data_IF_288070627025
#
_entry.id   IF_288070627025
#
_cell.length_a   1.000
_cell.length_b   1.000
_cell.length_c   1.000
_cell.angle_alpha   90.00
_cell.angle_beta   90.00
_cell.angle_gamma   90.00
#
_symmetry.space_group_name_H-M   'P 1'
#
loop_
_entity.id
_entity.type
_entity.pdbx_description
1 polymer ?
#
# COMPACT_ATOMS: atom_id res chain seq x y z
N UNK A 1 3.54 17.89 6.46
CA UNK A 1 3.13 16.68 5.16
C UNK A 1 4.16 15.49 5.12
N UNK A 2 3.94 14.46 4.29
CA UNK A 2 4.59 13.26 4.27
C UNK A 2 5.78 14.01 3.03
N UNK A 3 7.19 13.37 3.41
CA UNK A 3 8.13 13.58 2.81
C UNK A 3 7.57 12.82 1.08
N UNK A 4 6.19 13.02 0.37
CA UNK A 4 5.94 12.64 -0.12
C UNK A 4 6.55 12.78 -1.90
N UNK A 5 6.82 12.26 -2.94
CA UNK A 5 7.13 12.75 -4.26
C UNK A 5 5.86 13.66 -4.95
N UNK A 6 4.77 13.76 -3.86
CA UNK A 6 3.82 14.83 -4.79
C UNK A 6 3.48 15.61 -4.04
N UNK A 7 4.31 16.01 -2.86
CA UNK A 7 4.30 17.55 -1.75
C UNK A 7 4.52 18.49 -2.84
N UNK A 8 5.85 18.87 -3.65
CA UNK A 8 6.12 19.68 -4.04
C UNK A 8 4.84 20.48 -5.19
N UNK A 9 4.34 19.13 -5.88
CA UNK A 9 3.19 19.60 -6.93
C UNK A 9 2.00 20.09 -6.10
N UNK A 10 1.76 19.07 -4.90
CA UNK A 10 0.45 19.56 -3.64
C UNK A 10 0.39 20.83 -3.18
N UNK A 11 2.04 21.28 -2.95
CA UNK A 11 1.61 22.92 -2.12
C UNK A 11 1.70 23.95 -3.42
N UNK A 12 1.91 23.51 -4.43
CA UNK A 12 1.45 24.83 -6.04
C UNK A 12 -0.20 24.45 -5.82
N UNK A 13 0.01 23.28 -6.02
CA UNK A 13 -1.58 23.04 -6.46
C UNK A 13 -2.70 23.79 -5.14
N UNK A 14 -2.09 23.81 -3.86
CA UNK A 14 -2.89 24.12 -2.78
C UNK A 14 -3.07 25.61 -2.74
N UNK A 15 -1.84 26.29 -2.93
CA UNK A 15 -1.23 27.83 -3.13
C UNK A 15 -2.08 28.40 -4.21
N UNK A 16 -2.67 28.29 -5.10
CA UNK A 16 -3.11 28.85 -6.39
C UNK A 16 -4.31 29.97 -6.35
N UNK A 17 -5.96 28.99 -5.43
CA UNK A 17 -6.39 29.84 -5.45
C UNK A 17 -6.49 30.89 -4.69
N UNK A 18 -7.29 31.78 -4.46
CA UNK A 18 -7.10 32.96 -3.39
C UNK A 18 -8.40 33.40 -2.64
N UNK A 19 -8.80 33.53 -1.47
CA UNK A 19 -9.79 33.84 -0.54
C UNK A 19 -9.79 32.77 0.04
N UNK A 20 -11.37 32.69 0.54
CA UNK A 20 -11.75 31.29 1.48
C UNK A 20 -12.14 30.13 -0.28
N UNK A 21 -11.84 29.12 0.48
CA UNK A 21 -11.99 28.17 -0.33
C UNK A 21 -12.72 26.58 0.08
N UNK A 22 -13.45 25.99 -1.35
CA UNK A 22 -13.69 24.68 -0.88
C UNK A 22 -12.79 24.04 -1.70
N UNK A 23 -12.67 22.18 -0.95
CA UNK A 23 -12.05 21.66 -2.37
C UNK A 23 -12.82 20.61 -2.24
N UNK A 24 -13.68 20.29 -3.11
CA UNK A 24 -14.05 19.09 -4.10
C UNK A 24 -13.74 17.86 -4.56
N UNK A 25 -14.43 17.04 -4.20
CA UNK A 25 -13.62 15.63 -3.97
C UNK A 25 -14.60 14.46 -5.21
N UNK A 26 -14.53 14.09 -5.82
CA UNK A 26 -15.39 12.33 -6.26
C UNK A 26 -14.83 11.39 -4.80
N UNK A 27 -15.55 10.49 -5.08
CA UNK A 27 -15.28 9.61 -3.80
C UNK A 27 -13.71 8.76 -4.50
N UNK A 28 -13.31 8.62 -5.54
CA UNK A 28 -11.69 7.79 -5.75
C UNK A 28 -10.41 9.10 -5.55
N UNK A 29 -11.06 10.40 -5.83
CA UNK A 29 -9.85 11.29 -5.63
C UNK A 29 -9.49 11.95 -4.12
N UNK A 30 -10.91 12.00 -2.99
CA UNK A 30 -10.61 11.64 -1.91
C UNK A 30 -10.08 10.48 -1.36
N UNK A 31 -10.04 9.38 -0.70
CA UNK A 31 -9.23 8.19 -1.14
C UNK A 31 -7.70 8.24 -1.49
N UNK A 32 -7.53 9.11 -2.49
CA UNK A 32 -6.38 9.27 -3.16
C UNK A 32 -5.50 10.13 -2.19
N UNK A 33 -6.00 11.08 -2.49
CA UNK A 33 -5.54 12.67 -1.66
C UNK A 33 -5.65 12.53 -0.29
N UNK A 34 -6.37 11.80 0.61
CA UNK A 34 -6.33 11.76 1.98
C UNK A 34 -5.07 11.05 2.65
N UNK A 35 -4.39 10.51 1.58
CA UNK A 35 -2.89 9.61 1.49
C UNK A 35 -2.09 10.69 1.87
N UNK A 36 -1.91 11.88 0.89
CA UNK A 36 -0.98 12.64 0.77
C UNK A 36 -1.29 14.62 0.97
N UNK A 37 -2.49 14.57 1.54
CA UNK A 37 -2.73 15.67 2.01
C UNK A 37 -3.25 15.92 3.70
N UNK A 38 -2.59 15.73 4.45
CA UNK A 38 -3.55 16.28 6.15
C UNK A 38 -4.77 17.20 5.96
N UNK A 39 -5.69 17.01 6.25
CA UNK A 39 -6.93 17.91 6.14
C UNK A 39 -6.71 19.63 6.94
N UNK A 40 -5.79 19.37 8.18
CA UNK A 40 -4.95 20.23 8.87
C UNK A 40 -4.18 21.01 7.65
N UNK A 41 -3.73 20.46 6.96
CA UNK A 41 -2.71 21.46 5.85
C UNK A 41 -3.98 22.03 4.78
N UNK A 42 -5.14 21.34 4.65
CA UNK A 42 -6.08 21.94 3.73
C UNK A 42 -6.52 23.47 4.43
N UNK A 43 -7.05 22.91 6.11
CA UNK A 43 -7.61 24.17 6.40
C UNK A 43 -6.32 25.49 6.81
N UNK A 44 -5.13 24.93 6.92
CA UNK A 44 -3.97 26.16 6.79
C UNK A 44 -3.78 26.89 5.57
N UNK A 45 -4.21 26.34 4.72
CA UNK A 45 -4.17 27.21 3.25
C UNK A 45 -5.87 28.05 3.06
N UNK A 46 -6.59 27.94 3.96
CA UNK A 46 -7.96 28.17 3.97
C UNK A 46 -9.15 27.64 3.14
N UNK A 47 -8.87 26.35 2.99
CA UNK A 47 -9.91 25.56 2.38
C UNK A 47 -10.85 25.09 4.20
N UNK A 48 -11.67 25.56 4.34
CA UNK A 48 -13.04 25.71 5.50
C UNK A 48 -13.51 24.49 4.87
N UNK A 49 -13.81 24.19 4.09
CA UNK A 49 -14.86 23.09 3.57
C UNK A 49 -14.30 22.10 2.79
N UNK A 50 -14.49 20.72 2.94
CA UNK A 50 -14.11 19.37 2.29
C UNK A 50 -15.47 19.10 1.90
N UNK A 51 -16.04 18.94 0.39
CA UNK A 51 -17.26 18.38 0.34
C UNK A 51 -16.77 17.25 -1.33
N UNK A 52 -18.08 16.45 -1.59
CA UNK A 52 -18.23 15.62 -2.24
C UNK A 52 -18.79 15.96 -2.92
N UNK A 53 -18.58 15.67 -4.14
CA UNK A 53 -19.26 15.98 -6.08
C UNK A 53 -20.81 15.83 -5.99
N UNK A 54 -20.73 14.50 -5.40
CA UNK A 54 -21.95 13.26 -5.28
C UNK A 54 -23.02 13.86 -4.60
N UNK A 55 -22.88 14.79 -3.40
CA UNK A 55 -23.15 15.06 -2.37
C UNK A 55 -24.36 16.46 -3.55
N UNK A 56 -26.10 15.94 -3.43
CA UNK A 56 -26.84 16.93 -3.98
C UNK A 56 -27.32 17.70 -3.17
N UNK A 57 -27.21 17.92 -2.02
CA UNK A 57 -27.26 18.55 -0.70
C UNK A 57 -26.50 20.45 -0.15
N UNK A 58 -25.45 20.09 -1.69
CA UNK A 58 -24.39 21.33 -1.15
C UNK A 58 -24.73 22.45 -1.55
N UNK A 59 -25.04 23.67 -0.47
CA UNK A 59 -25.27 25.05 -0.25
C UNK A 59 -24.98 25.72 -1.37
N UNK A 60 -25.73 26.57 -2.03
CA UNK A 60 -24.98 27.30 -2.72
C UNK A 60 -24.21 28.58 -2.63
N UNK A 61 -22.52 28.12 -3.01
CA UNK A 61 -21.69 29.69 -2.14
C UNK A 61 -21.32 30.52 -3.38
N UNK A 62 -22.03 31.16 -3.82
CA UNK A 62 -21.33 32.17 -5.10
C UNK A 62 -20.36 33.13 -5.38
N UNK A 63 -19.82 33.61 -3.99
CA UNK A 63 -18.55 34.25 -3.91
C UNK A 63 -17.19 33.22 -3.40
N UNK A 64 -17.65 31.68 -3.19
CA UNK A 64 -16.65 30.87 -2.38
C UNK A 64 -15.81 30.44 -4.25
N UNK A 65 -14.42 30.52 -3.69
CA UNK A 65 -13.32 29.60 -5.08
C UNK A 65 -13.42 27.99 -4.58
N UNK A 66 -13.79 27.23 -5.31
CA UNK A 66 -13.62 25.91 -5.28
C UNK A 66 -12.51 24.79 -6.52
N UNK A 67 -11.70 24.26 -5.60
CA UNK A 67 -10.50 23.31 -6.09
C UNK A 67 -11.34 22.06 -6.15
N UNK A 68 -11.68 21.38 -7.65
CA UNK A 68 -12.18 20.02 -7.85
C UNK A 68 -11.67 19.34 -8.15
N UNK A 69 -10.80 18.52 -7.12
CA UNK A 69 -10.61 16.97 -7.70
C UNK A 69 -11.10 16.03 -8.19
N UNK A 70 -11.08 15.71 -9.47
CA UNK A 70 -11.75 14.86 -10.23
C UNK A 70 -10.97 13.92 -10.63
N UNK A 71 -11.38 12.36 -10.28
CA UNK A 71 -10.94 11.59 -11.18
C UNK A 71 -11.92 10.80 -12.62
N UNK A 72 -11.32 9.86 -13.27
CA UNK A 72 -11.84 9.72 -14.53
C UNK A 72 -13.84 9.44 -13.78
N UNK A 73 -14.11 8.99 -13.06
CA UNK A 73 -15.52 8.63 -12.57
C UNK A 73 -16.27 9.60 -12.69
N UNK A 74 -15.63 10.70 -11.96
CA UNK A 74 -16.70 12.00 -11.00
C UNK A 74 -16.65 13.03 -12.40
N UNK A 75 -16.11 12.48 -13.77
CA UNK A 75 -16.17 13.48 -14.98
C UNK A 75 -17.71 14.33 -15.17
N UNK A 76 -18.50 13.13 -15.47
CA UNK A 76 -20.29 12.94 -15.13
C UNK A 76 -20.55 14.11 -14.36
N UNK A 77 -20.51 13.99 -12.96
CA UNK A 77 -20.61 14.80 -12.24
C UNK A 77 -20.69 16.33 -12.34
N UNK A 78 -19.08 16.77 -12.34
CA UNK A 78 -18.53 17.42 -12.51
C UNK A 78 -19.27 18.28 -14.11
N UNK A 79 -19.70 17.67 -15.35
CA UNK A 79 -20.77 18.23 -15.89
C UNK A 79 -21.52 18.52 -15.34
N UNK A 80 -22.31 18.00 -14.24
CA UNK A 80 -23.68 18.33 -14.12
C UNK A 80 -23.64 19.77 -13.14
N UNK A 81 -22.69 19.52 -12.30
CA UNK A 81 -22.17 20.90 -11.46
C UNK A 81 -21.74 21.98 -12.28
N UNK A 82 -21.12 21.65 -13.23
CA UNK A 82 -20.69 23.36 -14.29
C UNK A 82 -22.03 23.90 -14.86
N UNK A 83 -23.03 22.63 -15.09
CA UNK A 83 -24.42 23.10 -15.81
C UNK A 83 -25.10 23.94 -14.82
N UNK A 84 -25.10 23.89 -13.60
CA UNK A 84 -26.00 24.49 -12.39
C UNK A 84 -24.80 24.99 -10.94
N UNK A 85 -23.70 25.75 -11.41
CA UNK A 85 -22.70 25.89 -10.71
C UNK A 85 -23.11 26.20 -9.03
N UNK A 86 -22.21 25.97 -8.29
CA UNK A 86 -22.76 25.82 -6.65
C UNK A 86 -21.66 26.80 -5.78
N UNK A 87 -20.71 27.16 -6.93
CA UNK A 87 -19.45 27.99 -6.05
C UNK A 87 -18.90 29.05 -7.26
N UNK A 88 -19.03 30.18 -6.91
CA UNK A 88 -18.51 31.05 -7.64
C UNK A 88 -17.26 30.92 -8.66
N UNK A 89 -16.67 30.34 -8.57
CA UNK A 89 -15.04 29.69 -9.30
C UNK A 89 -14.93 28.62 -9.26
N UNK A 90 -14.17 27.85 -10.51
CA UNK A 90 -13.19 26.75 -10.31
C UNK A 90 -12.29 26.47 -10.60
N UNK A 91 -10.97 26.06 -10.02
CA UNK A 91 -9.72 25.61 -10.57
C UNK A 91 -10.11 23.70 -10.29
N UNK A 92 -10.35 22.91 -11.89
CA UNK A 92 -10.10 21.57 -12.04
C UNK A 92 -9.12 21.04 -11.86
N UNK A 93 -8.48 19.77 -11.22
CA UNK A 93 -7.74 19.47 -11.17
C UNK A 93 -8.13 17.76 -11.45
N UNK A 94 -7.46 17.32 -12.54
CA UNK A 94 -7.94 15.84 -13.27
C UNK A 94 -6.52 14.96 -12.53
N UNK A 95 -7.19 13.86 -11.89
CA UNK A 95 -6.12 13.02 -10.93
C UNK A 95 -5.20 12.33 -11.79
N UNK A 96 -5.52 12.29 -13.49
CA UNK A 96 -5.00 11.61 -14.55
C UNK A 96 -5.46 12.07 -15.80
N UNK A 97 -4.98 11.63 -16.91
CA UNK A 97 -5.06 12.50 -18.53
C UNK A 97 -6.97 11.92 -19.05
N UNK A 98 -7.22 13.05 -19.21
CA UNK A 98 -8.40 13.68 -19.83
C UNK A 98 -8.31 13.18 -21.45
N UNK A 99 -9.54 12.59 -21.85
CA UNK A 99 -9.59 12.62 -23.51
C UNK A 99 -9.93 14.17 -23.88
N UNK A 100 -10.14 14.31 -24.93
CA UNK A 100 -10.08 15.97 -25.73
C UNK A 100 -12.22 15.73 -26.00
N UNK A 101 -12.09 14.73 -26.08
CA UNK A 101 -14.17 15.14 -25.99
C UNK A 101 -15.04 15.51 -24.56
N UNK A 102 -14.19 14.46 -23.94
CA UNK A 102 -15.00 15.02 -22.61
C UNK A 102 -14.42 16.62 -21.94
N UNK A 103 -13.26 16.89 -22.30
CA UNK A 103 -13.06 18.32 -22.21
C UNK A 103 -13.71 19.27 -23.01
N UNK A 104 -14.07 18.79 -24.17
CA UNK A 104 -14.88 19.92 -25.06
C UNK A 104 -17.00 19.79 -24.63
N UNK A 105 -16.90 18.38 -24.08
CA UNK A 105 -17.88 18.94 -23.32
C UNK A 105 -18.17 19.56 -21.89
N UNK A 106 -16.95 19.71 -21.34
CA UNK A 106 -16.95 19.93 -20.31
C UNK A 106 -16.66 21.88 -20.64
N UNK A 107 -16.33 22.10 -21.47
CA UNK A 107 -16.45 23.62 -22.03
C UNK A 107 -17.43 23.81 -22.38
N UNK A 108 -18.33 22.99 -23.07
CA UNK A 108 -19.88 23.65 -23.25
C UNK A 108 -20.65 23.16 -22.22
N UNK A 109 -20.82 22.79 -21.27
CA UNK A 109 -21.29 22.87 -19.57
C UNK A 109 -21.27 24.16 -19.02
N UNK A 110 -20.02 24.85 -19.25
CA UNK A 110 -19.67 26.07 -18.58
C UNK A 110 -19.90 27.25 -19.21
N UNK A 111 -21.40 27.14 -19.23
CA UNK A 111 -21.94 28.35 -20.23
C UNK A 111 -22.04 29.19 -18.87
N UNK A 112 -21.51 29.59 -17.95
CA UNK A 112 -21.28 30.85 -16.47
C UNK A 112 -19.93 31.53 -16.65
N UNK A 113 -19.28 30.27 -17.28
CA UNK A 113 -17.63 31.11 -17.12
C UNK A 113 -16.99 30.71 -16.02
N UNK A 114 -17.26 29.81 -15.40
CA UNK A 114 -16.86 29.61 -14.22
C UNK A 114 -15.26 28.96 -13.96
N UNK A 115 -15.34 28.32 -14.84
CA UNK A 115 -13.79 27.42 -14.93
C UNK A 115 -12.73 28.54 -14.87
N UNK A 116 -11.34 28.61 -14.17
CA UNK A 116 -10.83 29.44 -14.31
C UNK A 116 -9.05 28.61 -14.67
N UNK A 117 -8.88 28.02 -14.40
CA UNK A 117 -8.06 27.08 -14.80
C UNK A 117 -8.03 25.66 -14.65
N UNK A 118 -7.58 24.41 -15.41
CA UNK A 118 -7.88 22.82 -15.61
C UNK A 118 -6.38 22.71 -16.10
N UNK A 119 -6.15 21.02 -14.69
CA UNK A 119 -4.92 20.46 -14.89
C UNK A 119 -5.07 19.44 -14.86
N UNK A 120 -4.21 18.80 -15.24
CA UNK A 120 -3.98 16.88 -15.15
C UNK A 120 -2.62 16.51 -13.84
N UNK A 121 -3.34 16.55 -12.75
CA UNK A 121 -1.88 16.49 -11.77
C UNK A 121 -1.57 15.09 -11.70
N UNK A 122 -1.93 14.12 -12.40
CA UNK A 122 -0.79 12.89 -12.40
C UNK A 122 -1.00 12.14 -10.77
N UNK A 123 -1.83 11.89 -10.29
CA UNK A 123 -1.82 11.37 -8.87
C UNK A 123 -3.32 10.71 -8.33
N UNK A 124 -2.42 9.41 -8.85
CA UNK A 124 -3.56 8.53 -9.02
C UNK A 124 -3.59 7.25 -8.38
N UNK A 125 -2.50 7.34 -7.54
CA UNK A 125 -2.16 6.22 -6.38
C UNK A 125 -2.36 6.56 -5.07
N UNK A 126 -2.63 5.53 -4.32
CA UNK A 126 -2.80 5.67 -2.83
C UNK A 126 -1.27 5.78 -2.55
N UNK A 127 -0.47 6.38 -1.78
CA UNK A 127 0.85 6.59 -1.27
C UNK A 127 0.62 6.00 0.38
N UNK A 128 1.03 4.79 0.36
CA UNK A 128 1.27 4.00 1.94
C UNK A 128 2.62 4.03 2.25
N UNK A 129 3.59 4.70 1.64
CA UNK A 129 5.00 5.30 2.44
C UNK A 129 5.70 5.99 0.64
N UNK A 130 6.75 6.60 1.22
CA UNK A 130 7.63 7.68 0.84
C UNK A 130 7.85 7.10 -0.61
N UNK A 131 8.46 5.30 -1.10
CA UNK A 131 8.63 4.76 -1.98
C UNK A 131 7.55 3.74 -2.23
N UNK A 132 6.04 3.45 -1.54
CA UNK A 132 5.52 2.36 -1.45
C UNK A 132 3.90 2.63 -1.96
N UNK A 133 3.69 2.64 -3.51
CA UNK A 133 2.27 3.04 -3.75
C UNK A 133 1.09 1.62 -4.12
N UNK A 134 0.46 2.25 -3.98
CA UNK A 134 -1.01 0.82 -4.15
C UNK A 134 -2.14 1.59 -4.77
N UNK A 135 -2.75 0.59 -5.92
CA UNK A 135 -3.42 1.35 -6.53
C UNK A 135 -5.35 0.48 -5.79
N UNK A 136 -5.68 1.20 -5.21
CA UNK A 136 -7.16 0.97 -4.86
C UNK A 136 -7.21 -0.38 -4.17
N UNK A 137 -6.91 -0.64 -2.77
CA UNK A 137 -6.73 -1.81 -1.60
C UNK A 137 -8.17 -2.32 -2.18
N UNK A 138 -9.56 -1.67 -2.37
CA UNK A 138 -10.68 -1.80 -2.29
C UNK A 138 -11.45 -2.71 -3.83
N UNK A 139 -10.28 -2.52 -4.24
CA UNK A 139 -10.46 -2.75 -6.12
C UNK A 139 -10.77 -3.92 -6.36
N UNK A 140 -11.58 -5.27 -6.05
CA UNK A 140 -11.65 -6.71 -6.04
C UNK A 140 -11.05 -7.18 -7.91
N UNK A 141 -11.70 -6.38 -8.90
CA UNK A 141 -10.98 -6.31 -10.04
C UNK A 141 -10.44 -5.31 -10.43
N UNK A 142 -8.96 -5.37 -10.80
CA UNK A 142 -8.72 -4.15 -11.59
C UNK A 142 -8.10 -4.21 -13.02
N UNK A 143 -8.51 -3.66 -14.15
CA UNK A 143 -8.37 -4.23 -15.20
C UNK A 143 -7.00 -3.60 -15.49
N UNK A 144 -6.30 -3.89 -16.98
CA UNK A 144 -5.11 -3.53 -17.33
C UNK A 144 -4.68 -2.29 -17.75
N UNK A 145 -6.05 -1.63 -18.49
CA UNK A 145 -6.33 -0.05 -18.54
C UNK A 145 -5.99 0.46 -17.23
N UNK A 146 -6.87 0.18 -16.05
CA UNK A 146 -6.28 1.16 -15.30
C UNK A 146 -5.44 0.94 -14.33
N UNK A 147 -4.49 -0.13 -14.49
CA UNK A 147 -3.23 -0.59 -14.17
C UNK A 147 -2.26 0.57 -14.43
N UNK A 148 -2.42 0.45 -16.30
CA UNK A 148 -1.56 1.16 -17.25
C UNK A 148 -1.70 2.73 -16.92
N UNK A 149 -3.18 3.13 -16.44
CA UNK A 149 -3.76 4.75 -15.95
C UNK A 149 -2.36 4.67 -14.73
N UNK A 150 -2.64 4.01 -13.89
CA UNK A 150 -1.84 4.51 -12.70
C UNK A 150 -0.44 4.41 -12.49
N UNK A 151 0.34 3.76 -13.57
CA UNK A 151 1.76 3.65 -13.53
C UNK A 151 2.45 4.71 -14.59
N UNK A 152 1.24 4.83 -15.36
CA UNK A 152 1.74 6.24 -16.34
C UNK A 152 1.65 7.59 -15.41
N UNK A 153 0.70 7.47 -14.63
CA UNK A 153 0.58 9.08 -13.42
C UNK A 153 1.94 8.65 -12.19
N UNK A 154 1.97 7.82 -12.15
CA UNK A 154 3.20 7.56 -11.04
C UNK A 154 4.78 8.07 -12.00
N UNK A 155 4.71 7.30 -12.77
CA UNK A 155 5.97 7.45 -13.82
C UNK A 155 6.36 9.01 -14.22
N UNK A 156 5.17 9.70 -14.59
CA UNK A 156 4.55 11.23 -15.31
C UNK A 156 4.82 12.13 -14.21
N UNK A 157 5.02 11.74 -12.74
CA UNK A 157 5.18 12.45 -11.47
C UNK A 157 6.47 12.17 -11.38
N UNK A 158 7.36 11.36 -11.31
CA UNK A 158 8.66 10.49 -10.90
C UNK A 158 9.25 11.54 -12.17
N UNK A 159 8.88 11.89 -13.29
CA UNK A 159 9.39 12.14 -14.63
C UNK A 159 10.38 11.51 -15.08
N UNK A 160 9.94 10.17 -14.90
CA UNK A 160 10.86 9.14 -15.88
C UNK A 160 10.33 8.14 -17.06
N UNK A 161 11.03 7.98 -17.84
CA UNK A 161 11.11 7.27 -19.16
C UNK A 161 11.31 6.16 -18.90
N UNK A 162 10.93 5.13 -18.60
CA UNK A 162 11.35 4.00 -18.35
C UNK A 162 11.57 2.90 -18.98
N UNK A 163 12.93 2.09 -19.33
CA UNK A 163 12.59 0.98 -19.88
C UNK A 163 11.85 -0.16 -19.08
N UNK A 164 11.03 -0.39 -19.83
CA UNK A 164 9.88 -1.49 -19.04
C UNK A 164 10.37 -3.34 -19.89
N UNK A 165 10.75 -3.68 -18.54
CA UNK A 165 10.87 -5.20 -18.17
C UNK A 165 9.95 -5.75 -17.60
N UNK A 166 8.98 -6.29 -19.16
CA UNK A 166 7.86 -7.60 -18.03
C UNK A 166 8.09 -9.08 -18.27
N UNK A 167 8.16 -9.44 -17.10
CA UNK A 167 7.95 -11.28 -17.19
C UNK A 167 6.77 -11.14 -17.93
N UNK A 168 7.42 -12.95 -18.69
CA UNK A 168 6.91 -13.63 -20.29
C UNK A 168 5.28 -12.80 -19.97
N UNK A 169 5.14 -13.51 -18.94
CA UNK A 169 3.44 -13.40 -19.12
C UNK A 169 2.48 -12.15 -19.14
N UNK A 170 3.32 -11.07 -19.04
CA UNK A 170 2.89 -9.81 -19.13
C UNK A 170 3.49 -8.81 -20.09
N UNK A 171 3.94 -9.44 -20.85
CA UNK A 171 4.86 -8.87 -22.10
C UNK A 171 3.32 -7.59 -22.74
N UNK A 172 2.62 -7.49 -22.95
CA UNK A 172 1.44 -7.25 -23.91
C UNK A 172 1.03 -5.93 -22.93
N UNK A 173 1.08 -6.07 -21.31
CA UNK A 173 0.88 -5.27 -20.50
C UNK A 173 2.36 -4.13 -20.64
N UNK A 174 3.32 -4.76 -20.29
CA UNK A 174 4.49 -3.71 -20.54
C UNK A 174 4.39 -2.98 -21.98
N UNK A 175 4.44 -3.57 -23.10
CA UNK A 175 4.44 -3.08 -24.57
C UNK A 175 3.24 -1.58 -24.31
N UNK A 176 2.14 -1.90 -23.48
CA UNK A 176 0.84 -1.13 -23.77
C UNK A 176 0.99 -0.28 -22.72
N UNK A 177 2.23 0.01 -21.71
CA UNK A 177 2.76 1.11 -21.13
C UNK A 177 3.89 1.64 -21.82
N UNK A 178 4.37 0.83 -22.49
CA UNK A 178 5.59 1.69 -23.39
C UNK A 178 4.53 2.88 -24.03
N UNK A 179 3.59 2.11 -25.07
CA UNK A 179 2.83 2.87 -25.96
C UNK A 179 2.22 4.60 -25.06
N UNK A 180 1.90 3.98 -24.00
CA UNK A 180 1.04 5.37 -23.24
C UNK A 180 2.01 6.29 -22.66
N UNK A 181 3.49 5.57 -22.41
CA UNK A 181 4.37 6.31 -22.17
C UNK A 181 4.84 7.75 -23.56
N UNK A 182 4.93 7.31 -24.61
CA UNK A 182 5.97 7.68 -25.60
C UNK A 182 5.04 9.18 -25.83
N UNK A 183 3.41 9.48 -25.78
CA UNK A 183 2.99 10.72 -25.63
C UNK A 183 4.02 11.96 -24.53
N UNK A 184 4.73 11.46 -23.31
CA UNK A 184 4.79 11.88 -22.74
C UNK A 184 6.66 12.96 -22.60
N UNK A 185 7.21 12.35 -23.76
CA UNK A 185 8.48 12.36 -23.77
C UNK A 185 9.57 12.51 -22.72
N UNK A 186 9.57 11.88 -21.71
CA UNK A 186 10.33 11.97 -20.27
C UNK A 186 11.98 12.35 -20.51
N UNK A 187 12.60 13.12 -20.02
CA UNK A 187 14.09 13.38 -20.03
C UNK A 187 14.93 12.50 -19.06
N UNK A 188 14.43 11.85 -17.70
CA UNK A 188 14.98 11.38 -17.11
C UNK A 188 15.04 9.61 -17.30
N UNK A 189 15.99 8.41 -17.84
CA UNK A 189 15.81 7.77 -18.32
C UNK A 189 15.50 6.61 -16.80
N UNK A 190 15.10 5.92 -16.52
CA UNK A 190 15.27 4.36 -15.78
C UNK A 190 14.51 3.37 -16.05
N UNK A 191 14.65 2.24 -14.93
CA UNK A 191 14.19 0.38 -15.25
C UNK A 191 12.95 0.15 -14.62
N UNK A 192 12.18 -0.34 -15.02
CA UNK A 192 10.83 -1.00 -14.43
C UNK A 192 10.50 -2.03 -15.18
N UNK A 193 10.63 -2.83 -13.48
CA UNK A 193 10.45 -4.44 -13.61
C UNK A 193 8.25 -4.54 -13.72
N UNK A 194 8.04 -5.28 -13.95
CA UNK A 194 6.98 -5.88 -13.85
C UNK A 194 7.06 -7.08 -14.06
N UNK A 195 6.58 -7.47 -12.07
CA UNK A 195 6.49 -9.25 -12.08
C UNK A 195 4.73 -9.60 -11.46
N UNK A 196 4.06 -10.87 -11.91
CA UNK A 196 3.26 -11.30 -10.94
C UNK A 196 3.66 -11.93 -10.26
N UNK A 197 2.65 -12.06 -8.74
CA UNK A 197 2.34 -12.22 -7.65
C UNK A 197 3.17 -14.02 -7.72
N UNK A 198 2.49 -14.74 -8.53
CA UNK A 198 2.49 -16.34 -8.89
C UNK A 198 4.35 -16.26 -8.52
N UNK A 199 5.10 -15.13 -9.26
CA UNK A 199 6.84 -15.95 -8.80
C UNK A 199 6.89 -16.02 -6.86
N UNK A 200 5.82 -15.40 -6.39
CA UNK A 200 6.63 -15.51 -5.06
C UNK A 200 5.34 -15.35 -4.68
N UNK A 201 4.49 -16.92 -4.14
CA UNK A 201 3.32 -16.94 -3.23
C UNK A 201 3.47 -17.31 -1.53
N UNK A 202 4.82 -17.54 -1.40
CA UNK A 202 5.20 -18.01 0.60
C UNK A 202 5.27 -16.67 1.07
N UNK A 203 5.83 -15.22 0.72
CA UNK A 203 6.31 -14.00 0.97
C UNK A 203 4.70 -13.90 1.28
N UNK A 204 3.80 -13.80 0.67
CA UNK A 204 2.19 -13.01 1.36
C UNK A 204 2.35 -13.95 2.72
N UNK A 205 2.03 -15.43 2.56
CA UNK A 205 1.59 -16.30 3.37
C UNK A 205 2.28 -16.14 4.96
N UNK A 206 3.63 -15.98 4.80
CA UNK A 206 4.69 -16.48 6.04
C UNK A 206 4.65 -15.20 6.82
N UNK A 207 4.06 -15.37 8.05
CA UNK A 207 4.20 -14.05 9.45
C UNK A 207 5.89 -13.62 9.67
N UNK A 208 5.30 -12.57 9.14
CA UNK A 208 6.63 -11.45 9.44
C UNK A 208 6.72 -11.06 10.52
N UNK A 209 8.01 -10.85 11.13
CA UNK A 209 8.65 -10.42 12.41
C UNK A 209 9.26 -9.04 12.63
N UNK A 210 9.00 -7.97 11.01
CA UNK A 210 9.22 -6.82 11.34
C UNK A 210 7.90 -5.76 12.00
N UNK A 211 8.33 -5.08 12.70
CA UNK A 211 6.45 -4.10 12.85
C UNK A 211 5.82 -3.60 12.34
N UNK A 212 6.11 -2.68 11.70
CA UNK A 212 4.70 -2.85 10.32
C UNK A 212 4.12 -4.18 9.88
N UNK A 213 4.83 -5.09 8.94
CA UNK A 213 4.47 -5.99 8.73
C UNK A 213 3.72 -6.73 9.97
N UNK A 214 4.05 -6.76 11.13
CA UNK A 214 3.16 -7.57 12.21
C UNK A 214 2.27 -5.93 12.66
N UNK A 215 1.86 -4.91 12.39
CA UNK A 215 0.91 -4.06 12.72
C UNK A 215 -0.38 -4.64 11.38
N UNK A 216 0.03 -4.84 9.63
CA UNK A 216 -0.95 -5.56 9.13
C UNK A 216 -1.60 -6.77 9.73
N UNK A 217 -0.73 -8.00 9.97
CA UNK A 217 -0.93 -9.57 10.48
C UNK A 217 -1.75 -9.03 11.77
N UNK A 218 -1.81 -8.47 13.03
CA UNK A 218 -2.60 -8.19 13.68
C UNK A 218 -3.27 -7.19 14.16
N UNK A 219 -3.58 -6.15 13.14
CA UNK A 219 -4.02 -5.14 13.74
C UNK A 219 -5.03 -4.68 12.41
N UNK A 220 -6.00 -3.98 12.59
CA UNK A 220 -6.45 -3.23 11.28
C UNK A 220 -5.63 -2.33 10.58
N UNK A 221 -4.55 -2.65 10.39
CA UNK A 221 -4.09 -1.04 9.66
C UNK A 221 -4.16 -1.08 8.40
N UNK A 222 -4.59 0.37 8.17
CA UNK A 222 -5.09 0.78 6.69
C UNK A 222 -4.54 2.24 6.60
N UNK A 223 -3.95 2.10 5.33
CA UNK A 223 -3.59 3.54 4.68
C UNK A 223 -3.09 4.80 5.84
N UNK A 224 -2.38 3.91 6.86
CA UNK A 224 -1.42 4.59 8.00
C UNK A 224 -2.10 4.69 9.30
N UNK A 225 -3.38 4.22 9.11
CA UNK A 225 -4.33 4.30 10.47
C UNK A 225 -4.81 2.84 10.80
N UNK A 226 -4.62 2.56 12.06
CA UNK A 226 -4.54 1.45 12.85
C UNK A 226 -5.76 1.57 13.94
N UNK A 227 -6.71 0.71 13.63
CA UNK A 227 -7.98 0.60 14.03
C UNK A 227 -7.95 -0.98 15.38
N UNK A 228 -8.05 -0.46 16.39
CA UNK A 228 -8.18 -1.49 17.54
C UNK A 228 -9.45 -1.16 18.85
N UNK A 229 -10.79 -1.97 18.05
CA UNK A 229 -11.52 -1.82 19.00
C UNK A 229 -12.28 -0.47 18.72
N UNK A 230 -12.39 0.27 20.17
CA UNK A 230 -12.66 1.39 20.03
C UNK A 230 -11.19 2.44 19.58
N UNK A 231 -10.34 2.48 19.41
CA UNK A 231 -9.61 3.51 19.47
C UNK A 231 -8.72 3.34 17.77
N UNK A 232 -8.34 4.19 17.68
CA UNK A 232 -7.81 4.83 16.17
C UNK A 232 -6.43 5.12 16.52
N UNK A 233 -5.29 4.46 15.78
CA UNK A 233 -3.99 5.15 16.09
C UNK A 233 -3.81 5.74 14.76
N UNK A 234 -2.91 7.12 15.06
CA UNK A 234 -2.42 7.46 13.47
C UNK A 234 -1.12 7.29 13.97
N UNK A 235 -0.54 6.82 12.58
CA UNK A 235 0.94 6.43 12.26
C UNK A 235 1.46 6.66 10.43
N UNK A 236 0.42 8.15 10.51
CA UNK A 236 1.14 9.10 9.30
C UNK A 236 1.29 9.96 9.06
N UNK A 237 2.89 10.23 8.88
CA UNK A 237 3.91 11.40 9.36
C UNK A 237 4.51 10.94 10.44
N UNK A 238 4.55 9.89 11.23
CA UNK A 238 5.08 9.60 12.44
C UNK A 238 6.49 9.78 12.73
N UNK A 239 7.49 10.33 12.93
CA UNK A 239 9.00 10.74 13.30
C UNK A 239 9.32 8.80 13.99
N UNK A 240 8.65 8.46 14.72
CA UNK A 240 8.62 7.37 15.72
C UNK A 240 8.59 5.91 15.02
N UNK A 241 7.27 5.94 14.02
CA UNK A 241 7.30 4.97 12.97
C UNK A 241 7.96 4.96 12.34
N UNK A 242 8.36 6.03 11.08
CA UNK A 242 9.14 6.19 10.62
C UNK A 242 10.48 5.36 10.50
N UNK A 243 11.09 5.72 11.73
CA UNK A 243 12.11 4.82 12.10
C UNK A 243 12.14 3.84 12.72
N UNK A 244 11.05 3.28 13.58
CA UNK A 244 10.88 1.57 13.72
C UNK A 244 10.48 0.48 12.82
N UNK A 245 9.64 1.34 11.56
CA UNK A 245 8.48 0.14 10.82
C UNK A 245 9.51 -0.99 10.14
N UNK A 246 10.62 -0.96 10.11
CA UNK A 246 11.19 -2.29 9.65
C UNK A 246 12.48 -2.90 10.86
N UNK A 247 12.05 -2.12 12.32
CA UNK A 247 12.62 -3.07 13.19
C UNK A 247 12.34 -3.78 13.37
N UNK A 248 13.13 -4.72 13.91
CA UNK A 248 12.36 -6.15 14.30
C UNK A 248 11.86 -5.90 15.91
N UNK A 249 10.99 -7.06 16.01
CA UNK A 249 10.13 -7.48 17.46
C UNK A 249 10.72 -7.10 18.61
N UNK A 250 11.67 -7.93 18.36
CA UNK A 250 12.65 -8.06 20.02
C UNK A 250 13.53 -6.84 20.05
N UNK A 251 14.15 -5.78 19.21
CA UNK A 251 14.38 -4.53 19.31
C UNK A 251 13.85 -3.38 19.02
N UNK A 252 12.71 -3.44 18.72
CA UNK A 252 11.10 -2.46 18.85
C UNK A 252 11.56 -1.90 20.04
N UNK A 253 10.82 -2.35 21.37
CA UNK A 253 10.71 -1.82 22.43
C UNK A 253 11.79 -0.75 22.93
N UNK A 254 13.31 -1.32 22.43
CA UNK A 254 14.37 -0.50 22.89
C UNK A 254 14.29 0.75 22.55
N UNK A 255 13.66 0.37 20.95
CA UNK A 255 14.09 1.70 20.12
C UNK A 255 13.04 2.69 20.36
N UNK A 256 11.91 2.61 20.80
CA UNK A 256 10.84 3.43 20.98
C UNK A 256 11.09 4.05 22.44
N UNK A 257 11.97 3.40 23.06
CA UNK A 257 12.16 4.06 24.96
C UNK A 257 13.51 4.86 24.51
N UNK A 258 14.67 4.66 23.76
CA UNK A 258 15.52 5.82 23.24
C UNK A 258 14.88 6.83 22.61
N UNK A 259 13.76 6.86 22.16
CA UNK A 259 13.04 7.87 21.64
C UNK A 259 12.74 8.74 22.32
N UNK A 260 11.67 8.28 23.69
CA UNK A 260 11.77 8.96 25.12
C UNK A 260 13.04 9.92 25.90
N UNK A 261 14.20 8.99 25.35
CA UNK A 261 14.61 10.04 26.29
C UNK A 261 15.21 11.20 25.28
N UNK A 262 15.30 11.23 23.69
CA UNK A 262 15.78 12.12 23.21
C UNK A 262 14.72 13.21 23.48
N UNK A 263 13.31 13.33 23.58
CA UNK A 263 12.31 13.97 24.07
C UNK A 263 12.13 14.66 25.27
N UNK A 264 12.99 14.53 26.28
CA UNK A 264 13.00 15.37 27.73
C UNK A 264 14.81 15.60 27.70
N UNK A 265 15.03 17.32 27.24
CA UNK A 265 15.84 17.83 27.55
C UNK A 265 15.59 18.44 29.20
N UNK A 266 16.76 18.27 29.71
CA UNK A 266 16.66 18.92 30.97
C UNK A 266 16.23 20.15 31.27
N UNK A 267 14.67 20.06 31.93
CA UNK A 267 14.04 21.67 31.98
C UNK A 267 14.57 22.54 33.02
N UNK A 268 14.73 23.61 32.20
CA UNK A 268 14.93 24.58 33.54
C UNK A 268 13.70 25.26 33.73
N UNK A 269 13.69 25.37 34.77
CA UNK A 269 12.34 26.03 35.40
C UNK A 269 11.43 27.08 34.51
N UNK A 270 12.22 28.00 34.43
CA UNK A 270 11.43 29.21 33.28
C UNK A 270 10.82 28.45 31.97
N UNK A 271 11.17 26.88 31.70
CA UNK A 271 10.85 26.79 30.21
C UNK A 271 9.40 25.89 30.46
N UNK A 272 8.91 25.58 31.56
CA UNK A 272 8.00 24.95 32.04
C UNK A 272 6.38 24.96 31.53
N UNK A 273 6.21 26.17 30.97
CA UNK A 273 5.35 27.20 29.97
C UNK A 273 5.36 26.77 28.91
N UNK A 274 6.73 26.67 27.98
CA UNK A 274 6.50 26.32 26.44
C UNK A 274 7.11 25.06 26.11
N UNK A 275 7.45 24.16 26.78
CA UNK A 275 7.64 22.83 26.81
C UNK A 275 6.78 21.88 26.97
N UNK A 276 5.19 22.13 27.55
CA UNK A 276 4.24 21.38 27.72
C UNK A 276 3.53 21.15 26.41
N UNK A 277 3.24 22.21 25.54
CA UNK A 277 2.61 21.84 24.32
C UNK A 277 2.91 21.22 22.98
N UNK A 278 4.55 21.06 23.27
CA UNK A 278 5.23 19.94 21.97
C UNK A 278 5.88 18.96 22.63
N UNK A 279 6.09 18.69 24.10
CA UNK A 279 6.28 17.79 24.56
C UNK A 279 5.20 16.47 24.45
N UNK A 280 4.04 17.31 24.80
CA UNK A 280 3.00 16.34 25.35
C UNK A 280 2.29 15.17 23.90
N UNK A 281 2.32 15.90 22.18
CA UNK A 281 2.34 15.85 21.35
C UNK A 281 3.38 14.39 20.93
N UNK A 282 4.55 14.29 21.23
CA UNK A 282 5.51 13.73 21.47
C UNK A 282 5.52 12.40 22.09
N UNK A 283 5.30 12.55 23.39
CA UNK A 283 5.10 12.11 24.84
C UNK A 283 3.35 10.99 23.98
N UNK A 284 2.92 11.46 24.03
CA UNK A 284 1.42 10.73 23.02
C UNK A 284 1.52 9.90 21.98
N UNK A 285 2.46 9.92 21.12
CA UNK A 285 3.51 9.07 19.83
C UNK A 285 4.11 8.06 20.66
N UNK A 286 4.94 8.32 21.60
CA UNK A 286 5.67 7.04 22.30
C UNK A 286 5.05 6.41 22.80
N UNK A 287 4.12 6.77 23.81
CA UNK A 287 3.01 5.67 24.50
C UNK A 287 2.63 4.77 23.34
N UNK A 288 1.73 5.76 22.66
CA UNK A 288 1.13 4.84 21.22
C UNK A 288 1.92 4.19 20.59
N UNK A 289 2.87 4.06 20.12
CA UNK A 289 3.75 2.85 19.82
C UNK A 289 3.74 1.65 20.97
N UNK A 290 4.09 1.76 22.02
CA UNK A 290 4.19 1.18 22.97
C UNK A 290 2.67 0.22 23.32
N UNK A 291 1.87 1.23 23.49
CA UNK A 291 0.46 0.11 23.48
C UNK A 291 1.10 -0.76 22.21
N UNK A 292 0.76 0.02 21.01
CA UNK A 292 0.99 -0.94 19.45
C UNK A 292 1.92 -2.25 19.67
N UNK A 293 3.05 -1.73 20.50
CA UNK A 293 4.19 -3.24 20.58
C UNK A 293 3.73 -4.01 21.44
N UNK A 294 2.77 -3.22 22.89
CA UNK A 294 2.02 -4.94 23.38
C UNK A 294 1.39 -5.54 23.07
N UNK A 295 0.20 -5.05 21.83
CA UNK A 295 -1.02 -5.55 21.21
C UNK A 295 0.05 -6.80 20.65
N UNK A 296 1.47 -6.04 19.76
CA UNK A 296 1.52 -6.63 18.70
C UNK A 296 2.15 -8.52 19.58
N UNK A 297 3.02 -8.25 20.40
CA UNK A 297 3.96 -9.34 21.43
C UNK A 297 3.01 -9.80 22.26
N UNK A 298 1.38 -9.58 22.34
CA UNK A 298 0.46 -10.70 23.17
C UNK A 298 0.01 -11.48 21.89
N UNK A 299 -0.11 -11.28 20.90
CA UNK A 299 -0.67 -11.87 19.39
C UNK A 299 0.57 -12.54 19.03
N UNK A 300 1.32 -11.64 19.10
CA UNK A 300 3.07 -12.72 18.49
C UNK A 300 2.84 -14.31 19.37
N UNK A 301 3.22 -14.59 20.62
CA UNK A 301 3.40 -15.18 21.49
C UNK A 301 2.39 -16.24 20.97
N UNK A 302 1.57 -15.60 20.82
CA UNK A 302 -0.13 -17.25 20.79
C UNK A 302 0.59 -17.95 19.32
N UNK A 303 1.32 -17.22 18.04
CA UNK A 303 1.46 -17.39 16.52
C UNK A 303 2.79 -18.08 16.95
N UNK A 304 3.68 -17.93 17.77
CA UNK A 304 5.09 -17.67 17.71
C UNK A 304 5.87 -19.65 17.24
N UNK A 305 4.89 -20.69 17.86
CA UNK A 305 5.06 -21.82 17.80
C UNK A 305 4.49 -21.96 16.17
N UNK A 306 3.34 -21.75 15.29
CA UNK A 306 3.43 -21.91 14.32
C UNK A 306 4.02 -21.15 13.06
N UNK A 307 4.79 -19.96 13.01
CA UNK A 307 5.70 -19.68 12.82
C UNK A 307 7.24 -20.07 12.83
N UNK A 308 7.31 -20.84 13.80
CA UNK A 308 9.09 -21.57 13.84
C UNK A 308 8.72 -22.90 12.97
N UNK A 309 7.45 -23.75 13.08
CA UNK A 309 7.24 -24.79 11.82
C UNK A 309 7.29 -24.12 10.58
N UNK A 310 6.56 -23.26 10.49
CA UNK A 310 6.53 -22.57 9.31
C UNK A 310 7.58 -21.70 8.33
N UNK A 311 9.11 -21.65 9.22
CA UNK A 311 10.34 -21.60 8.87
C UNK A 311 11.45 -22.46 8.39
N UNK A 312 10.82 -23.72 9.62
CA UNK A 312 11.43 -25.05 9.99
C UNK A 312 11.63 -25.35 8.11
N UNK A 313 9.99 -25.99 8.36
CA UNK A 313 9.42 -26.22 6.95
C UNK A 313 9.91 -25.77 5.36
N UNK A 314 9.72 -24.65 5.41
CA UNK A 314 10.29 -24.02 4.39
C UNK A 314 12.05 -23.94 4.44
N UNK A 315 12.92 -23.93 5.53
CA UNK A 315 14.06 -23.89 5.39
C UNK A 315 14.66 -25.87 4.87
N UNK A 316 14.19 -26.56 5.33
CA UNK A 316 14.56 -28.11 5.34
C UNK A 316 13.64 -28.47 4.70
N UNK A 317 13.26 -29.46 3.65
CA UNK A 317 12.53 -30.52 3.17
C UNK A 317 12.54 -31.20 3.79
N UNK A 318 13.03 -32.26 4.51
CA UNK A 318 13.29 -33.57 5.24
C UNK A 318 12.31 -33.22 6.50
N UNK A 319 12.50 -31.91 6.83
CA UNK A 319 11.79 -31.73 8.32
C UNK A 319 9.93 -32.03 7.94
N UNK A 320 9.40 -31.91 7.27
CA UNK A 320 7.93 -32.26 6.98
C UNK A 320 8.01 -33.59 7.06
N UNK A 321 8.93 -34.77 6.55
CA UNK A 321 8.35 -36.19 6.79
C UNK A 321 9.45 -36.11 7.89
N UNK A 322 9.81 -35.69 9.32
CA UNK A 322 10.26 -35.84 10.24
C UNK A 322 9.81 -35.75 11.36
N UNK A 323 8.45 -34.88 11.10
CA UNK A 323 7.91 -33.46 11.92
C UNK A 323 5.99 -33.90 11.46
N UNK A 324 5.34 -35.02 11.07
CA UNK A 324 4.27 -35.20 10.63
C UNK A 324 3.35 -34.59 11.39
N UNK A 325 3.41 -35.43 13.06
CA UNK A 325 2.60 -35.50 13.73
C UNK A 325 2.11 -34.21 14.41
N UNK A 326 3.49 -33.24 14.40
CA UNK A 326 3.25 -31.71 14.88
C UNK A 326 2.35 -30.94 13.75
N UNK A 327 3.00 -31.12 12.69
CA UNK A 327 1.91 -30.55 11.68
C UNK A 327 0.43 -30.60 11.92
N UNK A 328 0.29 -31.58 11.72
CA UNK A 328 -1.23 -32.93 12.43
C UNK A 328 -1.65 -32.07 13.35
N UNK A 329 -1.04 -32.00 14.32
CA UNK A 329 -1.76 -30.95 15.71
C UNK A 329 -2.27 -29.96 15.49
N UNK A 330 -1.59 -29.25 14.78
CA UNK A 330 -1.84 -27.89 14.30
C UNK A 330 -2.84 -27.68 13.23
N UNK A 331 -3.15 -28.55 12.18
CA UNK A 331 -4.19 -28.08 11.33
C UNK A 331 -5.16 -28.96 11.68
N UNK A 332 -5.30 -29.78 12.68
CA UNK A 332 -6.39 -30.20 13.29
C UNK A 332 -7.26 -29.33 14.83
N UNK A 333 -5.91 -28.68 15.22
CA UNK A 333 -6.44 -28.03 16.41
C UNK A 333 -7.78 -26.52 16.05
N UNK A 334 -8.68 -26.63 16.35
CA UNK A 334 -9.83 -25.72 16.23
C UNK A 334 -9.92 -25.02 16.83
N UNK A 335 -8.72 -24.38 18.03
CA UNK A 335 -8.68 -23.00 18.80
C UNK A 335 -8.24 -22.21 18.15
N UNK A 336 -7.51 -22.65 17.07
CA UNK A 336 -6.50 -21.85 16.25
C UNK A 336 -7.98 -21.42 15.13
N UNK A 337 -7.20 -19.89 14.64
CA UNK A 337 -8.70 -19.39 13.99
C UNK A 337 -8.78 -20.31 12.30
N UNK A 338 -9.34 -20.39 11.46
CA UNK A 338 -9.35 -21.17 10.21
C UNK A 338 -8.21 -20.56 9.19
N UNK A 339 -8.30 -18.98 9.27
CA UNK A 339 -7.18 -18.56 8.42
C UNK A 339 -5.73 -18.94 8.71
N UNK A 340 -5.47 -18.88 10.12
CA UNK A 340 -4.52 -19.21 10.13
C UNK A 340 -3.52 -20.81 9.81
N UNK A 341 -4.86 -21.62 9.92
CA UNK A 341 -4.66 -22.99 9.30
C UNK A 341 -4.99 -23.39 8.36
N UNK A 342 -5.68 -22.67 7.30
CA UNK A 342 -5.52 -22.41 5.87
C UNK A 342 -4.06 -21.74 5.16
N UNK A 343 -3.80 -20.97 5.91
CA UNK A 343 -2.31 -20.13 5.53
C UNK A 343 -1.65 -21.39 5.69
N UNK A 344 -1.27 -21.84 7.04
CA UNK A 344 -0.35 -23.31 7.01
C UNK A 344 -0.62 -24.17 6.18
N UNK A 345 -1.82 -24.91 6.37
CA UNK A 345 -1.95 -25.80 4.85
C UNK A 345 -1.46 -25.10 3.30
N UNK A 346 -1.83 -24.32 2.89
CA UNK A 346 -0.70 -23.87 2.06
C UNK A 346 0.15 -23.51 1.71
N UNK A 347 1.40 -23.20 2.30
CA UNK A 347 2.70 -23.13 2.80
C UNK A 347 3.10 -24.66 2.78
N UNK A 348 2.56 -25.24 3.52
CA UNK A 348 3.15 -26.93 3.41
C UNK A 348 3.04 -27.65 2.27
N UNK A 349 1.10 -27.31 1.35
CA UNK A 349 1.34 -27.97 0.27
C UNK A 349 1.88 -27.32 -0.80
N UNK A 350 1.76 -25.81 -1.12
CA UNK A 350 3.30 -25.68 -1.90
C UNK A 350 4.63 -25.83 -1.75
N UNK A 351 4.76 -26.36 -0.39
CA UNK A 351 6.54 -26.62 -0.06
C UNK A 351 6.43 -28.04 -0.90
N UNK A 352 5.31 -29.49 -0.63
CA UNK A 352 5.21 -30.11 -1.75
C UNK A 352 5.04 -30.43 -2.55
N UNK A 353 4.89 -29.53 -3.45
CA UNK A 353 4.31 -29.50 -4.70
C UNK A 353 5.51 -29.65 -5.73
N UNK A 354 6.03 -30.99 -6.10
CA UNK A 354 7.38 -31.01 -6.55
C UNK A 354 6.55 -31.26 -8.52
N UNK A 355 6.16 -30.17 -9.05
CA UNK A 355 5.96 -30.04 -10.15
C UNK A 355 6.64 -31.11 -11.63
N UNK A 356 7.63 -31.67 -11.21
CA UNK A 356 8.51 -32.66 -11.98
C UNK A 356 8.05 -34.30 -11.88
N UNK A 357 7.63 -34.62 -10.78
CA UNK A 357 7.73 -36.11 -10.70
C UNK A 357 6.05 -36.62 -9.79
N UNK A 358 5.76 -37.51 -10.80
CA UNK A 358 4.70 -38.60 -10.87
C UNK A 358 4.40 -39.27 -9.19
N UNK A 359 5.52 -39.50 -8.84
CA UNK A 359 6.08 -40.01 -7.72
C UNK A 359 5.25 -38.83 -6.49
N UNK A 360 5.19 -38.18 -6.13
CA UNK A 360 5.23 -36.85 -5.28
C UNK A 360 3.75 -36.10 -5.54
N UNK A 361 3.45 -36.29 -6.50
CA UNK A 361 2.24 -35.75 -7.04
C UNK A 361 1.10 -36.55 -6.30
N UNK A 362 1.22 -37.99 -5.79
CA UNK A 362 0.98 -38.70 -4.93
C UNK A 362 0.93 -38.20 -3.27
N UNK A 363 2.17 -37.81 -2.92
CA UNK A 363 2.42 -37.39 -1.40
C UNK A 363 1.27 -35.47 -1.26
N UNK A 364 1.20 -34.78 -2.51
CA UNK A 364 0.49 -33.64 -2.44
C UNK A 364 -0.85 -34.31 -2.27
N UNK A 365 -1.30 -35.12 -3.32
CA UNK A 365 -2.73 -35.65 -2.71
C UNK A 365 -3.21 -36.31 -1.72
N UNK A 366 -2.52 -37.12 -1.34
CA UNK A 366 -2.84 -37.56 -0.01
C UNK A 366 -2.80 -36.69 1.45
N UNK A 367 -1.81 -35.36 1.23
CA UNK A 367 -1.30 -34.47 2.37
C UNK A 367 -3.21 -33.73 2.14
N UNK A 368 -3.25 -33.08 0.61
CA UNK A 368 -4.58 -32.73 0.40
C UNK A 368 -5.99 -33.17 0.69
N UNK A 369 -5.59 -34.46 0.51
CA UNK A 369 -6.95 -35.17 1.02
C UNK A 369 -7.00 -35.44 2.12
N UNK A 370 -6.49 -35.43 3.11
CA UNK A 370 -6.37 -35.67 4.69
C UNK A 370 -7.14 -34.40 5.28
N UNK A 371 -7.19 -33.12 4.79
CA UNK A 371 -7.87 -31.74 5.25
C UNK A 371 -8.74 -31.23 4.32
N UNK A 372 -9.88 -32.05 4.27
CA UNK A 372 -11.24 -32.06 3.15
C UNK A 372 -11.66 -30.07 3.53
N UNK A 373 -11.68 -29.74 4.67
CA UNK A 373 -11.82 -28.67 5.23
C UNK A 373 -11.26 -27.61 4.17
N UNK A 374 -9.94 -27.70 3.83
CA UNK A 374 -9.40 -26.89 3.06
C UNK A 374 -9.45 -26.68 1.50
N UNK A 375 -9.62 -27.68 0.98
CA UNK A 375 -9.86 -27.99 -0.42
C UNK A 375 -10.37 -26.98 -1.75
N UNK A 376 -11.67 -26.44 -1.39
CA UNK A 376 -12.05 -25.61 -1.84
C UNK A 376 -11.06 -23.99 -2.39
N UNK A 377 -10.79 -23.51 -1.02
CA UNK A 377 -9.53 -22.90 -1.31
C UNK A 377 -8.48 -22.75 -2.08
N UNK A 378 -8.11 -24.43 -1.37
CA UNK A 378 -6.90 -24.28 -2.56
C UNK A 378 -6.71 -24.48 -3.74
N UNK A 379 -7.94 -25.32 -4.30
CA UNK A 379 -8.04 -25.28 -5.74
C UNK A 379 -8.32 -24.04 -6.07
N UNK A 380 -9.14 -23.09 -5.95
CA UNK A 380 -9.12 -21.76 -6.03
C UNK A 380 -8.11 -20.82 -6.23
N UNK A 381 -6.99 -21.20 -4.93
CA UNK A 381 -5.94 -20.39 -5.20
C UNK A 381 -4.91 -21.25 -6.03
N UNK A 382 -4.98 -22.67 -6.46
CA UNK A 382 -3.56 -23.17 -7.40
C UNK A 382 -4.69 -22.75 -9.44
N UNK A 383 -5.79 -22.16 -9.37
CA UNK A 383 -6.34 -21.66 -10.16
C UNK A 383 -6.30 -20.20 -10.67
N UNK A 384 -5.80 -19.17 -9.42
CA UNK A 384 -5.72 -18.13 -9.69
C UNK A 384 -4.10 -17.91 -9.85
N UNK A 385 -2.75 -18.71 -9.07
CA UNK A 385 -2.01 -17.99 -9.05
C UNK A 385 -0.80 -19.27 -9.77
N UNK A 386 -1.34 -20.76 -9.99
CA UNK A 386 -0.71 -21.50 -11.09
C UNK A 386 0.75 -21.75 -10.52
N UNK A 387 1.31 -22.25 -9.51
CA UNK A 387 2.55 -22.01 -8.53
C UNK A 387 3.57 -22.63 -9.58
N UNK A 388 4.80 -22.42 -9.28
CA UNK A 388 5.93 -22.83 -10.37
C UNK A 388 7.26 -22.88 -9.23
N UNK A 389 7.87 -24.12 -9.84
CA UNK A 389 9.07 -24.32 -8.83
C UNK A 389 9.97 -23.58 -8.85
N UNK A 390 10.03 -22.22 -9.13
CA UNK A 390 11.11 -21.34 -8.70
C UNK A 390 10.57 -20.22 -7.50
N UNK A 391 9.53 -20.51 -6.72
CA UNK A 391 8.74 -19.88 -5.98
C UNK A 391 8.86 -19.86 -4.17
N UNK A 392 10.22 -20.98 -4.24
CA UNK A 392 10.49 -21.14 -2.54
C UNK A 392 11.63 -20.21 -2.28
N UNK A 393 11.40 -19.46 -0.97
CA UNK A 393 12.34 -18.97 -0.52
C UNK A 393 14.40 -19.55 -0.83
N UNK A 394 14.87 -18.90 0.13
CA UNK A 394 15.77 -18.90 0.49
C UNK A 394 16.41 -18.26 2.11
N UNK A 395 17.41 -18.79 2.89
CA UNK A 395 18.04 -18.17 4.42
C UNK A 395 19.13 -17.96 4.48
N UNK A 396 19.48 -16.74 4.51
CA UNK A 396 20.50 -15.97 5.67
C UNK A 396 21.18 -16.92 6.47
N UNK A 397 22.59 -17.62 6.59
CA UNK A 397 22.99 -18.35 7.00
C UNK A 397 23.46 -18.27 8.30
N UNK A 398 23.87 -16.55 8.23
CA UNK A 398 24.33 -15.79 9.38
C UNK A 398 23.16 -15.23 10.50
N UNK A 399 21.69 -15.70 10.14
CA UNK A 399 20.77 -15.06 10.99
C UNK A 399 20.09 -16.07 10.99
N UNK A 400 19.13 -15.98 12.58
CA UNK A 400 17.96 -16.46 12.73
C UNK A 400 16.94 -16.59 11.49
N UNK A 401 16.29 -17.46 11.36
CA UNK A 401 15.28 -18.48 10.46
C UNK A 401 14.36 -17.23 9.72
N UNK A 402 13.89 -16.73 10.86
CA UNK A 402 12.90 -15.72 10.38
C UNK A 402 13.37 -14.35 9.99
N UNK A 403 14.32 -13.89 10.76
CA UNK A 403 15.04 -12.75 10.38
C UNK A 403 16.12 -13.03 9.16
N UNK A 404 16.44 -14.35 8.70
CA UNK A 404 17.43 -14.41 7.42
C UNK A 404 16.58 -15.22 6.80
N UNK A 405 15.09 -14.80 6.88
CA UNK A 405 13.94 -15.14 5.38
C UNK A 405 14.64 -14.45 4.28
N UNK A 406 14.64 -14.65 2.89
CA UNK A 406 14.63 -14.05 1.74
C UNK A 406 13.81 -14.14 0.87
N UNK A 407 13.13 -13.11 0.65
CA UNK A 407 12.11 -13.87 -0.66
C UNK A 407 12.44 -14.37 -1.82
N UNK A 408 11.73 -15.19 -2.94
CA UNK A 408 12.07 -15.56 -4.21
C UNK A 408 12.61 -14.99 -4.75
N UNK A 409 11.38 -13.60 -4.91
CA UNK A 409 11.70 -12.06 -5.85
C UNK A 409 12.59 -11.52 -6.10
N UNK A 410 13.85 -12.09 -5.14
CA UNK A 410 15.09 -11.14 -4.94
C UNK A 410 15.63 -11.80 -5.87
N UNK A 411 16.10 -12.98 -5.88
CA UNK A 411 16.66 -13.97 -6.96
C UNK A 411 15.98 -13.39 -8.49
N UNK A 412 15.13 -13.26 -8.85
CA UNK A 412 14.20 -12.58 -10.05
C UNK A 412 14.62 -11.36 -10.41
N UNK A 413 15.00 -10.46 -9.30
CA UNK A 413 15.34 -9.12 -9.22
C UNK A 413 17.15 -8.88 -9.59
N UNK A 414 17.66 -9.56 -8.85
CA UNK A 414 19.56 -10.25 -8.98
C UNK A 414 19.11 -10.97 -10.37
N UNK A 415 18.84 -11.73 -11.10
CA UNK A 415 18.68 -11.95 -12.59
C UNK A 415 18.71 -11.04 -13.18
N UNK A 416 17.13 -9.95 -13.27
CA UNK A 416 17.21 -8.70 -14.17
C UNK A 416 18.80 -8.02 -14.34
N UNK A 417 19.05 -7.48 -12.84
CA UNK A 417 20.20 -6.41 -13.22
C UNK A 417 21.44 -6.94 -13.64
N UNK A 418 21.24 -8.20 -13.47
CA UNK A 418 22.56 -9.02 -14.01
C UNK A 418 22.44 -8.96 -15.31
N UNK A 419 21.28 -9.40 -16.07
CA UNK A 419 21.06 -9.64 -17.58
C UNK A 419 21.05 -8.23 -18.19
N UNK A 420 20.67 -6.97 -17.24
CA UNK A 420 20.51 -5.32 -18.05
C UNK A 420 22.16 -5.31 -18.05
N UNK A 421 23.02 -5.35 -16.87
CA UNK A 421 24.69 -5.24 -16.75
C UNK A 421 25.53 -6.42 -17.73
N UNK A 422 24.99 -7.42 -18.52
CA UNK A 422 25.08 -7.63 -19.71
C UNK A 422 24.52 -7.45 -21.48
N UNK A 423 23.74 -6.72 -21.29
CA UNK A 423 22.93 -5.77 -22.61
C UNK A 423 23.94 -4.29 -22.52
N UNK A 424 24.81 -3.95 -21.39
CA UNK A 424 25.17 -2.55 -21.63
C UNK A 424 26.78 -3.06 -21.63
#
# INVERSE_FOLDING_TARGET
MQNSIFTPKIKKIISKPKGLKVALFDSRSYTVLSTCIPHTYLLANDFFLLSMIEDKNRTKMSQISCSAFISKEGVVNLLQELKAPIYGSYNVYFLNSINDESLKELAKADKFGVVNEVYEIFIDLHQIEDNLFVINPSDEHITDTKRIQCLTSLLNTLEIQPTICAINDLKDLGNDLSNSLEKYNRKRIGNMLIFDRKYDMITPLVYNWYYQSMLYDYTEYNLGLVNQGKKTFQLFNDEVFAKTKFTDIANLKNIIIESKKDCNPRIDFNDIFCTNLLTENNTNKVETHLTLHNIITSESVKNGIMSDLEYSILSDKNFFKEHQEKIESVLKDKQIQFEYRLKFFLINAINLLDLNSKKEMMISNWFIKRYPEFLEAFYKFLEIYKPKKDSLPYFKKDKDLKLGYIPPIIKIIKNFTNLQLKNF
#
